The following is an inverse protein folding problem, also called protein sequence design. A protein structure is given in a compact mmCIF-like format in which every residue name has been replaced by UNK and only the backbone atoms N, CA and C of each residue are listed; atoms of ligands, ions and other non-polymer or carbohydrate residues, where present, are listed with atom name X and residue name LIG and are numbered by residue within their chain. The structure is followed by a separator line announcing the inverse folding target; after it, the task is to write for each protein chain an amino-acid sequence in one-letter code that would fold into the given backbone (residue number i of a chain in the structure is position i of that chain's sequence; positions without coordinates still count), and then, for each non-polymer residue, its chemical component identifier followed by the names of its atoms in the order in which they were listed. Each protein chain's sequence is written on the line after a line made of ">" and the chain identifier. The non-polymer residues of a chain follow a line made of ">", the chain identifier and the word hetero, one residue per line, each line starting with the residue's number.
data_IF_894651799066
#
_entry.id   IF_894651799066
#
_cell.length_a   1.000
_cell.length_b   1.000
_cell.length_c   1.000
_cell.angle_alpha   90.00
_cell.angle_beta   90.00
_cell.angle_gamma   90.00
#
_symmetry.space_group_name_H-M   'P 1'
#
loop_
_entity.id
_entity.type
_entity.pdbx_description
1 polymer ?
#
# COMPACT_ATOMS: atom_id res chain seq x y z
N UNK A 1 46.91 -1.40 9.17
CA UNK A 1 45.29 -2.62 9.33
C UNK A 1 44.18 -2.10 9.05
N UNK A 2 43.66 -2.06 8.06
CA UNK A 2 42.26 -1.49 7.69
C UNK A 2 41.20 -0.70 8.53
N UNK A 3 40.73 0.38 8.93
CA UNK A 3 39.68 0.69 9.39
C UNK A 3 38.13 0.59 8.28
N UNK A 4 37.69 -0.83 8.93
CA UNK A 4 36.38 -0.96 8.09
C UNK A 4 35.19 0.22 8.23
N UNK A 5 35.48 1.46 7.40
CA UNK A 5 33.96 2.16 7.57
C UNK A 5 32.73 1.73 6.80
N UNK A 6 31.81 0.66 8.12
CA UNK A 6 30.72 1.04 7.99
C UNK A 6 29.79 1.80 7.28
N UNK A 7 29.90 2.17 5.99
CA UNK A 7 29.01 2.48 4.87
C UNK A 7 27.58 2.37 5.84
N UNK A 8 27.35 3.50 6.28
CA UNK A 8 25.87 4.23 6.51
C UNK A 8 24.85 3.95 5.23
N UNK A 9 24.55 2.84 5.07
CA UNK A 9 23.59 3.08 3.26
C UNK A 9 22.32 3.41 3.74
N UNK A 10 22.18 4.54 4.62
CA UNK A 10 20.45 4.55 4.36
C UNK A 10 20.56 6.27 4.22
N UNK A 11 20.11 6.40 2.83
CA UNK A 11 20.81 7.54 2.28
C UNK A 11 18.79 7.54 1.72
N UNK A 12 18.29 8.58 3.06
CA UNK A 12 16.86 8.99 2.51
C UNK A 12 17.25 10.18 1.80
N UNK A 13 16.30 10.14 0.77
CA UNK A 13 16.05 11.35 -0.36
C UNK A 13 15.40 12.14 -0.03
N UNK A 14 15.26 12.92 -0.24
CA UNK A 14 14.32 14.36 0.57
C UNK A 14 13.89 15.11 -0.89
N UNK A 15 12.58 15.34 -1.39
CA UNK A 15 11.96 15.66 -1.90
C UNK A 15 10.77 16.68 -1.80
N UNK A 16 11.23 17.90 -2.47
CA UNK A 16 10.37 19.25 -2.00
C UNK A 16 9.18 19.53 -3.09
N UNK A 17 8.35 19.33 -2.75
CA UNK A 17 7.31 19.82 -4.11
C UNK A 17 6.45 20.73 -3.75
N UNK A 18 5.58 21.31 -4.65
CA UNK A 18 4.71 22.44 -4.46
C UNK A 18 2.70 21.67 -4.13
N UNK A 19 2.82 20.40 -5.18
CA UNK A 19 1.31 19.51 -4.88
C UNK A 19 1.95 18.37 -4.67
N UNK A 20 0.54 17.55 -4.34
CA UNK A 20 0.43 16.23 -3.89
C UNK A 20 0.48 15.46 -5.14
N UNK A 21 0.26 16.02 -6.89
CA UNK A 21 0.49 15.21 -8.00
C UNK A 21 2.11 15.22 -8.35
N UNK A 22 2.58 16.75 -7.98
CA UNK A 22 3.98 16.69 -8.58
C UNK A 22 5.11 15.66 -7.41
N UNK A 23 4.60 15.30 -6.25
CA UNK A 23 5.44 14.23 -5.44
C UNK A 23 4.85 12.95 -6.24
N UNK A 24 3.59 12.82 -6.36
CA UNK A 24 3.29 11.18 -7.34
C UNK A 24 4.27 11.03 -8.12
N UNK A 25 4.18 12.50 -8.76
CA UNK A 25 4.59 11.97 -10.23
C UNK A 25 6.46 11.89 -10.38
N UNK A 26 6.88 12.05 -9.47
CA UNK A 26 8.49 11.59 -8.85
C UNK A 26 8.35 10.30 -8.52
N UNK A 27 7.26 9.85 -7.88
CA UNK A 27 7.27 8.47 -7.36
C UNK A 27 7.20 7.30 -8.35
N UNK A 28 5.81 7.88 -8.87
CA UNK A 28 5.66 6.56 -9.75
C UNK A 28 5.74 6.76 -11.34
N UNK A 29 6.72 6.15 -12.40
CA UNK A 29 7.30 6.15 -13.03
C UNK A 29 6.17 6.53 -14.12
N UNK A 30 5.79 7.34 -15.38
CA UNK A 30 4.95 7.79 -16.19
C UNK A 30 3.78 7.58 -15.69
N UNK A 31 3.76 8.82 -14.63
CA UNK A 31 2.23 9.32 -13.83
C UNK A 31 1.72 10.69 -14.35
N UNK A 32 3.35 11.28 -14.56
CA UNK A 32 3.20 12.62 -14.87
C UNK A 32 2.26 12.60 -16.70
N UNK A 33 3.03 11.88 -17.42
CA UNK A 33 2.80 11.78 -18.77
C UNK A 33 1.00 10.99 -19.14
N UNK A 34 0.66 10.32 -17.97
CA UNK A 34 -0.70 9.99 -18.32
C UNK A 34 -2.01 10.57 -18.17
N UNK A 35 -3.16 10.31 -18.55
CA UNK A 35 -4.68 10.43 -18.79
C UNK A 35 -4.96 10.04 -17.39
N UNK A 36 -6.46 10.76 -16.34
CA UNK A 36 -6.80 10.60 -15.29
C UNK A 36 -6.84 9.43 -15.47
N UNK A 37 -7.36 8.34 -16.36
CA UNK A 37 -7.76 7.31 -15.64
C UNK A 37 -6.06 6.15 -15.56
N UNK A 38 -5.63 6.36 -16.08
CA UNK A 38 -4.23 5.59 -16.62
C UNK A 38 -3.25 6.07 -15.20
N UNK A 39 -3.71 7.49 -14.89
CA UNK A 39 -3.18 7.82 -13.69
C UNK A 39 -3.62 7.21 -12.33
N UNK A 40 -4.57 6.94 -11.79
CA UNK A 40 -5.78 6.32 -11.15
C UNK A 40 -5.04 4.49 -11.16
N UNK A 41 -5.23 4.03 -12.79
CA UNK A 41 -4.65 2.94 -12.59
C UNK A 41 -3.01 2.31 -12.23
N UNK A 42 -1.80 3.39 -12.61
CA UNK A 42 -0.98 3.44 -12.06
C UNK A 42 -0.60 3.71 -10.16
N UNK A 43 -1.46 4.98 -9.56
CA UNK A 43 -1.37 4.57 -8.71
C UNK A 43 -2.00 3.24 -7.88
N UNK A 44 -2.78 2.93 -8.40
CA UNK A 44 -3.98 1.24 -7.97
C UNK A 44 -2.70 0.31 -7.89
N UNK A 45 -1.79 0.34 -9.33
CA UNK A 45 -0.88 -0.55 -9.73
C UNK A 45 0.33 -0.72 -8.29
N UNK A 46 0.96 0.61 -8.12
CA UNK A 46 1.92 0.50 -7.02
C UNK A 46 1.45 0.37 -5.83
N UNK A 47 0.17 0.64 -5.46
CA UNK A 47 -0.20 0.58 -4.32
C UNK A 47 -0.36 -1.43 -4.06
N UNK A 48 -0.98 -2.35 -5.04
CA UNK A 48 -0.83 -3.27 -5.10
C UNK A 48 0.46 -4.15 -5.05
N UNK A 49 1.11 -3.54 -5.19
CA UNK A 49 2.77 -4.53 -5.68
C UNK A 49 3.39 -4.38 -3.86
N UNK A 50 3.60 -2.96 -3.44
CA UNK A 50 3.48 -2.91 -1.46
C UNK A 50 2.99 -3.64 -1.14
N UNK A 51 1.64 -3.34 -1.07
CA UNK A 51 0.75 -4.39 -0.42
C UNK A 51 1.26 -5.76 -0.58
N UNK A 52 1.30 -6.66 -1.98
CA UNK A 52 1.73 -7.94 -1.45
C UNK A 52 3.02 -8.40 -0.70
N UNK A 53 3.90 -6.94 -1.01
CA UNK A 53 5.07 -7.15 -0.32
C UNK A 53 5.04 -6.66 1.35
N UNK A 54 4.38 -6.49 1.57
CA UNK A 54 3.85 -5.58 3.03
C UNK A 54 2.96 -7.29 3.69
N UNK A 55 2.09 -7.45 2.95
CA UNK A 55 1.07 -8.81 3.03
C UNK A 55 2.20 -9.63 3.11
N UNK A 56 3.11 -10.25 2.49
CA UNK A 56 4.14 -10.72 2.48
C UNK A 56 4.84 -11.40 3.71
N UNK A 57 5.31 -10.02 3.86
CA UNK A 57 6.12 -10.17 5.06
C UNK A 57 5.80 -10.28 6.42
N UNK A 58 4.18 -9.65 6.74
CA UNK A 58 3.67 -9.85 7.80
C UNK A 58 3.28 -11.32 8.22
N UNK A 59 3.03 -12.31 6.96
CA UNK A 59 2.35 -13.28 7.21
C UNK A 59 4.33 -14.04 7.34
N UNK A 60 5.09 -14.17 6.66
CA UNK A 60 6.62 -14.81 7.52
C UNK A 60 6.89 -14.43 8.66
N UNK A 61 6.69 -13.41 9.40
CA UNK A 61 6.70 -13.54 10.84
C UNK A 61 5.56 -13.87 11.30
N UNK A 62 4.33 -14.08 11.17
CA UNK A 62 2.96 -15.27 12.03
C UNK A 62 3.05 -16.01 11.36
N UNK A 63 3.31 -16.64 10.48
CA UNK A 63 3.36 -18.32 10.49
C UNK A 63 3.79 -19.13 11.50
N UNK A 64 4.81 -18.58 12.14
CA UNK A 64 4.77 -19.84 13.49
C UNK A 64 4.08 -19.30 14.67
N UNK A 65 3.49 -18.66 14.44
CA UNK A 65 2.60 -18.23 15.82
C UNK A 65 0.83 -18.54 15.65
N UNK A 66 0.50 -18.52 14.60
CA UNK A 66 -1.00 -18.66 14.31
C UNK A 66 -0.99 -20.21 13.51
N UNK A 67 -2.23 -20.70 13.67
CA UNK A 67 -2.68 -21.78 12.94
C UNK A 67 -3.67 -21.21 11.78
N UNK A 68 -3.40 -20.93 10.61
CA UNK A 68 -4.45 -20.30 9.69
C UNK A 68 -4.63 -21.44 8.81
N UNK A 69 -6.48 -21.22 8.57
CA UNK A 69 -6.88 -21.94 8.06
C UNK A 69 -6.77 -21.83 6.47
N UNK A 70 -7.30 -23.15 5.76
CA UNK A 70 -7.39 -22.55 4.10
C UNK A 70 -7.73 -21.27 3.62
N UNK A 71 -9.19 -20.84 4.33
CA UNK A 71 -10.08 -19.42 3.47
C UNK A 71 -8.86 -18.50 4.11
N UNK A 72 -8.37 -18.32 5.33
CA UNK A 72 -7.56 -17.05 5.87
C UNK A 72 -6.36 -17.37 4.45
N UNK A 73 -5.45 -18.29 4.52
CA UNK A 73 -4.70 -18.25 3.86
C UNK A 73 -4.75 -17.61 2.28
N UNK A 74 -5.83 -18.10 1.81
CA UNK A 74 -6.33 -17.80 0.43
C UNK A 74 -6.67 -16.36 0.36
N UNK A 75 -7.08 -15.52 1.38
CA UNK A 75 -7.35 -14.05 1.17
C UNK A 75 -5.64 -13.51 2.17
N UNK A 76 -4.97 -14.27 2.80
CA UNK A 76 -3.69 -13.50 2.96
C UNK A 76 -2.94 -13.41 1.71
N UNK A 77 -3.20 -14.50 0.97
CA UNK A 77 -1.68 -15.00 -0.03
C UNK A 77 -2.35 -14.42 -1.65
N UNK A 78 -3.17 -13.19 -1.19
CA UNK A 78 -4.16 -12.81 -3.29
C UNK A 78 -3.62 -11.87 -3.13
N UNK A 79 -3.66 -11.96 -5.03
CA UNK A 79 -3.09 -10.85 -5.21
C UNK A 79 -3.50 -9.45 -5.39
N UNK A 80 -3.29 -8.49 -5.00
CA UNK A 80 -4.09 -7.30 -4.62
C UNK A 80 -3.78 -6.84 -6.34
N UNK A 81 -3.05 -6.93 -6.76
CA UNK A 81 -3.16 -6.59 -8.12
C UNK A 81 -4.42 -7.08 -9.16
N UNK A 82 -5.50 -8.02 -8.99
CA UNK A 82 -6.26 -9.04 -9.49
C UNK A 82 -7.26 -8.67 -8.56
N UNK A 83 -8.66 -9.14 -9.55
CA UNK A 83 -10.13 -8.47 -8.98
C UNK A 83 -10.09 -9.18 -7.24
N UNK A 84 -10.07 -8.43 -6.11
CA UNK A 84 -10.71 -8.43 -4.92
C UNK A 84 -11.05 -10.38 -4.53
N UNK A 85 -10.64 -10.85 -3.55
CA UNK A 85 -11.60 -12.19 -3.28
C UNK A 85 -12.81 -11.46 -2.17
N UNK A 86 -13.85 -12.62 -2.78
CA UNK A 86 -15.22 -12.67 -2.05
C UNK A 86 -15.44 -12.83 -0.61
N UNK A 87 -15.17 -12.42 0.24
CA UNK A 87 -15.65 -12.40 1.72
C UNK A 87 -16.19 -11.40 1.99
N UNK A 88 -17.32 -11.71 3.27
CA UNK A 88 -17.82 -10.76 4.35
C UNK A 88 -17.23 -10.30 5.08
N UNK A 89 -16.09 -10.90 6.08
CA UNK A 89 -15.42 -9.92 7.25
C UNK A 89 -14.16 -10.92 7.66
N UNK A 90 -13.33 -10.47 8.09
CA UNK A 90 -12.14 -10.73 8.53
C UNK A 90 -12.11 -10.75 10.24
N UNK A 91 -12.07 -12.05 10.38
CA UNK A 91 -11.91 -11.92 11.87
C UNK A 91 -10.59 -12.21 12.85
N UNK A 92 -9.62 -12.56 12.10
CA UNK A 92 -8.37 -12.53 12.44
C UNK A 92 -7.72 -11.65 13.11
N UNK A 93 -6.79 -11.29 13.68
CA UNK A 93 -5.99 -10.01 14.27
C UNK A 93 -4.92 -10.13 13.48
N UNK A 94 -4.73 -10.88 12.64
CA UNK A 94 -3.23 -10.41 11.17
C UNK A 94 -3.88 -9.37 10.27
N UNK A 95 -3.65 -8.33 10.30
CA UNK A 95 -3.58 -6.94 9.61
C UNK A 95 -3.14 -7.89 8.03
N UNK A 96 -4.38 -7.74 7.58
CA UNK A 96 -5.16 -7.55 5.96
C UNK A 96 -4.50 -6.29 5.37
N UNK A 97 -4.43 -6.31 4.40
CA UNK A 97 -4.14 -4.82 4.00
C UNK A 97 -4.89 -4.96 2.29
N UNK A 98 -5.88 -4.34 1.85
CA UNK A 98 -6.84 -3.89 1.19
C UNK A 98 -6.77 -3.00 0.26
N UNK A 99 -6.83 -3.18 -0.96
CA UNK A 99 -7.08 -1.96 -2.30
C UNK A 99 -8.28 -1.45 -2.17
N UNK A 100 -9.18 0.32 -1.75
CA UNK A 100 -10.42 0.79 -1.55
C UNK A 100 -11.12 0.60 -3.13
N UNK A 101 -10.08 0.58 -3.89
CA UNK A 101 -10.88 0.56 -5.49
C UNK A 101 -11.37 -0.44 -5.95
N UNK A 102 -10.81 -1.79 -5.44
CA UNK A 102 -11.68 -3.20 -5.55
C UNK A 102 -13.37 -3.91 -5.11
N UNK A 103 -13.51 -2.58 -4.53
CA UNK A 103 -14.89 -2.43 -3.47
C UNK A 103 -15.61 -1.34 -3.84
N UNK A 104 -17.14 -1.43 -3.10
CA UNK A 104 -17.87 -0.24 -3.50
C UNK A 104 -17.00 0.87 -2.52
N UNK A 105 -17.61 2.15 -3.65
CA UNK A 105 -18.59 2.95 -4.78
C UNK A 105 -17.99 2.23 -5.79
N UNK A 106 -16.72 1.53 -6.24
CA UNK A 106 -16.04 1.39 -7.41
C UNK A 106 -16.09 0.20 -8.05
N UNK A 107 -16.33 -0.68 -7.29
CA UNK A 107 -16.99 -1.86 -7.80
C UNK A 107 -18.64 -2.39 -6.99
N UNK A 108 -19.14 -3.42 -7.76
CA UNK A 108 -20.25 -3.55 -7.08
C UNK A 108 -20.00 -4.88 -5.59
N UNK A 109 -18.90 -5.45 -5.41
CA UNK A 109 -18.16 -6.42 -4.34
C UNK A 109 -18.09 -4.92 -2.96
N UNK A 110 -19.16 -5.99 -2.21
CA UNK A 110 -18.93 -4.45 -0.96
C UNK A 110 -17.54 -4.68 0.27
N UNK A 111 -17.49 -4.06 0.85
CA UNK A 111 -16.05 -4.07 1.41
C UNK A 111 -16.53 -5.06 2.70
N UNK A 112 -15.39 -5.47 3.15
CA UNK A 112 -15.42 -6.83 4.10
C UNK A 112 -15.39 -6.14 5.65
N UNK A 113 -16.55 -6.85 6.65
CA UNK A 113 -16.17 -6.01 8.28
C UNK A 113 -14.59 -6.58 8.48
N UNK A 114 -14.03 -5.98 9.43
CA UNK A 114 -12.80 -6.34 10.32
C UNK A 114 -11.98 -5.16 10.81
N UNK A 115 -11.96 -5.16 11.81
CA UNK A 115 -10.77 -4.14 12.30
C UNK A 115 -9.74 -4.14 12.60
N UNK A 116 -9.03 -5.48 11.98
CA UNK A 116 -7.24 -5.63 11.56
C UNK A 116 -7.48 -5.16 10.18
N UNK A 117 -8.14 -4.70 9.30
CA UNK A 117 -8.46 -4.10 8.08
C UNK A 117 -7.71 -3.49 7.72
N UNK A 118 -6.67 -2.89 7.05
CA UNK A 118 -5.48 -1.83 6.68
C UNK A 118 -5.73 -1.67 5.24
N UNK A 119 -6.72 -0.14 5.18
CA UNK A 119 -7.25 0.37 3.68
C UNK A 119 -6.26 1.50 2.71
N UNK A 120 -6.00 0.98 1.54
CA UNK A 120 -5.17 1.66 0.82
C UNK A 120 -5.76 2.31 -0.15
N UNK A 121 -5.81 3.19 -0.49
CA UNK A 121 -6.58 4.36 -1.47
C UNK A 121 -6.06 5.20 -2.13
N UNK A 122 -6.14 4.54 -3.58
CA UNK A 122 -5.26 5.31 -4.87
C UNK A 122 -6.58 6.42 -5.46
N UNK A 123 -7.58 6.42 -5.07
CA UNK A 123 -8.69 7.23 -5.83
C UNK A 123 -7.71 8.96 -5.94
N UNK A 124 -7.23 9.15 -5.11
CA UNK A 124 -6.34 10.65 -5.20
C UNK A 124 -4.89 10.27 -4.62
N UNK A 125 -4.20 11.84 -5.20
CA UNK A 125 -2.73 11.61 -4.75
C UNK A 125 -2.42 11.74 -3.38
N UNK A 126 -3.17 12.64 -2.89
CA UNK A 126 -3.18 12.57 -1.34
C UNK A 126 -3.80 11.19 -0.41
N UNK A 127 -5.01 10.40 -0.86
CA UNK A 127 -5.12 9.32 -0.55
C UNK A 127 -4.52 8.67 -0.64
N UNK A 128 -3.22 8.54 -2.05
CA UNK A 128 -2.49 7.73 -2.45
C UNK A 128 -1.37 7.94 -1.33
N UNK A 129 -0.82 8.94 -1.09
CA UNK A 129 0.73 9.33 -0.73
C UNK A 129 0.06 8.99 1.21
N UNK A 130 -1.09 9.03 1.53
CA UNK A 130 -1.31 8.64 2.97
C UNK A 130 -0.92 7.22 2.96
N UNK A 131 -2.02 6.39 2.29
CA UNK A 131 -1.90 5.35 1.93
C UNK A 131 -0.35 4.43 1.94
N UNK A 132 0.99 4.91 0.80
CA UNK A 132 1.72 4.48 1.39
C UNK A 132 2.62 4.76 2.52
N UNK A 133 2.53 6.00 3.53
CA UNK A 133 2.92 6.10 4.70
C UNK A 133 2.26 5.07 5.98
N UNK A 134 1.07 4.72 5.17
CA UNK A 134 0.50 3.64 6.60
C UNK A 134 1.01 2.27 6.51
N UNK A 135 1.75 2.08 5.25
CA UNK A 135 2.29 0.78 5.22
C UNK A 135 3.66 0.51 4.76
N UNK A 136 4.29 1.56 4.50
CA UNK A 136 5.75 1.44 4.46
C UNK A 136 6.52 2.24 5.23
N UNK A 137 8.48 2.12 4.54
CA UNK A 137 8.96 3.76 5.44
C UNK A 137 9.09 5.00 4.95
N UNK A 138 8.21 5.59 3.70
CA UNK A 138 8.06 7.16 3.27
C UNK A 138 6.97 7.54 4.18
N UNK A 139 7.55 8.93 4.63
CA UNK A 139 7.16 10.06 5.64
C UNK A 139 6.89 11.23 4.75
N UNK A 140 5.77 11.49 4.81
CA UNK A 140 5.59 12.99 3.62
C UNK A 140 4.30 14.12 5.15
N UNK A 141 4.81 15.39 5.07
CA UNK A 141 4.54 16.31 5.53
C UNK A 141 4.20 17.49 4.52
N UNK A 142 3.37 18.09 5.32
CA UNK A 142 2.83 19.50 4.54
C UNK A 142 3.30 20.58 5.74
N UNK A 143 4.20 21.41 4.78
CA UNK A 143 4.18 22.81 5.33
C UNK A 143 3.06 23.33 5.76
N UNK A 144 2.68 24.12 7.11
CA UNK A 144 1.56 24.83 7.08
C UNK A 144 2.02 26.26 6.87
N UNK A 145 1.20 26.93 6.05
CA UNK A 145 1.33 28.22 5.77
C UNK A 145 1.23 29.32 6.37
N UNK A 146 2.23 30.16 6.54
CA UNK A 146 2.37 31.05 7.74
C UNK A 146 1.51 32.31 7.57
#
# INVERSE_FOLDING_TARGET
>A
MDGHALLDNTSASITETQTASELVDGVIDGHADADDDQRLALRARFLAEHANAVQATILADVAHHYDLDEDALTVLLHDRAREAVAFDRWDSDIPLILISTGYTPFTERPRPAGDSIVWLDPSTETSFLRSISSIGPVTWFVADAA
#
